data_IF_397437011916
#
_entry.id   IF_397437011916
#
_cell.length_a   1.000
_cell.length_b   1.000
_cell.length_c   1.000
_cell.angle_alpha   90.00
_cell.angle_beta   90.00
_cell.angle_gamma   90.00
#
_symmetry.space_group_name_H-M   'P 1'
#
loop_
_entity.id
_entity.type
_entity.pdbx_description
1 polymer ?
#
# COMPACT_ATOMS: atom_id res chain seq x y z
N UNK A 1 -10.60 -11.28 -22.97
CA UNK A 1 -10.74 -10.55 -23.70
C UNK A 1 -9.72 -9.41 -23.61
N UNK A 2 -8.86 -9.08 -24.40
CA UNK A 2 -7.40 -8.07 -24.39
C UNK A 2 -7.79 -6.55 -24.29
N UNK A 3 -7.08 -6.83 -22.81
CA UNK A 3 -7.48 -5.52 -22.09
C UNK A 3 -6.27 -4.89 -22.57
N UNK A 4 -6.31 -3.38 -22.60
CA UNK A 4 -5.51 -2.24 -23.29
C UNK A 4 -4.14 -1.71 -22.39
N UNK A 5 -4.16 -2.62 -20.84
CA UNK A 5 -3.50 -2.17 -19.95
C UNK A 5 -1.97 -3.54 -20.41
N UNK A 6 -1.03 -2.34 -19.78
CA UNK A 6 0.22 -3.37 -19.99
C UNK A 6 0.56 -4.94 -19.43
N UNK A 7 1.18 -5.47 -20.36
CA UNK A 7 1.72 -7.47 -19.68
C UNK A 7 1.71 -6.97 -18.63
N UNK A 8 1.54 -7.03 -16.76
CA UNK A 8 2.68 -7.36 -15.64
C UNK A 8 2.75 -9.12 -15.65
N UNK A 9 3.33 -8.52 -14.50
CA UNK A 9 3.64 -10.29 -13.78
C UNK A 9 2.38 -10.50 -13.15
N UNK A 10 2.53 -11.87 -13.18
CA UNK A 10 1.69 -12.49 -12.43
C UNK A 10 1.34 -12.09 -10.93
N UNK A 11 0.08 -11.82 -10.65
CA UNK A 11 -0.53 -11.10 -9.52
C UNK A 11 -1.06 -12.46 -8.60
N UNK A 12 -1.17 -12.00 -7.16
CA UNK A 12 -1.94 -12.92 -6.46
C UNK A 12 -3.24 -12.87 -6.91
N UNK A 13 -4.39 -13.96 -7.31
CA UNK A 13 -5.76 -14.01 -7.73
C UNK A 13 -6.32 -13.64 -6.14
N UNK A 14 -6.29 -14.07 -5.36
CA UNK A 14 -6.95 -14.10 -4.23
C UNK A 14 -6.36 -12.69 -3.18
N UNK A 15 -5.87 -11.69 -3.85
CA UNK A 15 -5.30 -10.59 -2.98
C UNK A 15 -7.14 -9.77 -2.99
N UNK A 16 -7.35 -9.27 -1.70
CA UNK A 16 -8.00 -8.52 -1.39
C UNK A 16 -8.12 -7.13 -1.74
N UNK A 17 -9.30 -6.48 -2.89
CA UNK A 17 -8.45 -5.30 -2.88
C UNK A 17 -8.65 -4.32 -2.06
N UNK A 18 -9.88 -4.36 -1.36
CA UNK A 18 -9.59 -3.31 -0.25
C UNK A 18 -8.34 -3.42 1.37
N UNK A 19 -8.13 -4.14 1.08
CA UNK A 19 -6.87 -4.36 1.89
C UNK A 19 -5.52 -4.26 0.70
N UNK A 20 -5.31 -4.08 0.11
CA UNK A 20 -4.45 -3.95 -0.92
C UNK A 20 -4.38 -2.10 -1.27
N UNK A 21 -5.49 -1.72 -1.20
CA UNK A 21 -5.76 -0.24 -1.12
C UNK A 21 -5.14 -0.08 0.32
N UNK A 22 -5.69 -0.07 1.01
CA UNK A 22 -5.29 0.25 2.56
C UNK A 22 -4.14 0.20 2.77
N UNK A 23 -3.13 -1.16 2.28
CA UNK A 23 -1.67 -1.12 2.29
C UNK A 23 -1.04 0.35 1.75
N UNK A 24 -1.58 0.50 0.63
CA UNK A 24 -0.93 2.25 -0.13
C UNK A 24 -1.00 3.27 1.07
N UNK A 25 -2.16 3.25 1.63
CA UNK A 25 -2.45 4.45 2.39
C UNK A 25 -1.56 4.22 3.78
N UNK A 26 -1.45 2.84 4.22
CA UNK A 26 -0.50 2.84 5.24
C UNK A 26 0.83 3.21 4.73
N UNK A 27 1.45 2.52 3.60
CA UNK A 27 3.01 2.82 3.26
C UNK A 27 3.25 4.49 3.59
N UNK A 28 2.11 5.26 2.81
CA UNK A 28 2.27 6.57 2.78
C UNK A 28 2.24 6.92 4.21
N UNK A 29 1.83 6.75 4.92
CA UNK A 29 1.48 6.86 6.19
C UNK A 29 2.73 6.60 7.12
N UNK A 30 3.16 5.81 6.65
CA UNK A 30 3.92 5.22 7.75
C UNK A 30 5.90 6.14 7.21
N UNK A 31 5.82 6.32 5.91
CA UNK A 31 6.59 7.38 5.26
C UNK A 31 6.71 8.67 6.01
N UNK A 32 5.36 9.47 5.79
CA UNK A 32 5.28 10.77 6.46
C UNK A 32 5.39 11.34 8.08
N UNK A 33 5.20 9.50 8.99
CA UNK A 33 4.80 9.99 10.51
C UNK A 33 6.56 9.52 10.65
N UNK A 34 7.25 8.49 9.92
CA UNK A 34 8.32 8.11 10.57
C UNK A 34 9.39 8.75 9.39
N UNK A 35 9.26 8.58 8.42
CA UNK A 35 10.10 8.89 7.83
C UNK A 35 11.40 8.10 7.05
N UNK A 36 10.77 6.74 7.25
CA UNK A 36 11.64 5.46 6.78
C UNK A 36 10.98 5.22 5.08
N UNK A 37 11.10 4.40 4.84
CA UNK A 37 10.68 3.73 3.55
C UNK A 37 9.42 3.28 3.45
N UNK A 38 9.20 2.40 2.39
CA UNK A 38 8.05 1.67 2.04
C UNK A 38 8.10 0.26 2.82
N UNK A 39 7.11 -0.04 2.74
CA UNK A 39 7.37 -1.78 3.56
C UNK A 39 8.00 -2.18 2.50
N UNK A 40 8.88 -2.79 3.59
CA UNK A 40 10.06 -4.17 2.72
C UNK A 40 10.07 -5.60 2.55
N UNK A 41 8.44 -5.91 3.40
CA UNK A 41 7.71 -7.01 3.03
C UNK A 41 6.59 -7.00 3.61
N UNK A 42 5.68 -7.14 2.57
CA UNK A 42 4.43 -7.39 2.74
C UNK A 42 3.55 -8.98 2.14
N UNK A 43 2.44 -8.90 3.26
CA UNK A 43 1.58 -10.04 2.96
C UNK A 43 0.30 -9.76 3.17
N UNK A 44 -0.23 -9.58 1.84
CA UNK A 44 -2.03 -9.04 2.15
C UNK A 44 -2.65 -10.27 1.64
N UNK A 45 -3.79 -10.68 2.61
CA UNK A 45 -4.67 -11.52 2.58
C UNK A 45 -6.14 -11.61 3.34
N UNK A 46 -7.07 -12.07 2.77
CA UNK A 46 -8.48 -12.14 3.00
C UNK A 46 -8.74 -11.27 4.43
N UNK A 47 -8.03 -12.73 5.03
CA UNK A 47 -8.29 -12.78 6.72
C UNK A 47 -7.28 -11.59 7.42
N UNK A 48 -6.08 -11.34 7.47
CA UNK A 48 -5.18 -11.17 7.67
C UNK A 48 -4.15 -10.60 6.80
N UNK A 49 -3.46 -9.52 7.49
CA UNK A 49 -1.97 -8.81 6.40
C UNK A 49 -0.83 -8.50 7.15
N UNK A 50 0.38 -8.51 7.18
CA UNK A 50 1.06 -8.27 7.86
C UNK A 50 2.09 -7.23 6.77
N UNK A 51 2.78 -6.13 7.38
CA UNK A 51 3.69 -5.43 6.59
C UNK A 51 4.77 -5.47 7.67
N UNK A 52 5.88 -5.15 6.80
CA UNK A 52 7.28 -5.06 7.33
C UNK A 52 8.01 -4.00 7.42
N UNK A 53 8.21 -2.63 8.17
CA UNK A 53 8.85 -1.67 8.19
C UNK A 53 10.32 -1.70 8.48
N UNK A 54 11.43 -1.61 7.99
CA UNK A 54 12.49 -1.03 8.26
C UNK A 54 12.84 0.04 9.27
N UNK A 55 12.88 0.53 10.73
CA UNK A 55 12.75 1.56 11.77
C UNK A 55 14.12 1.63 12.45
N UNK A 56 14.65 2.73 12.81
CA UNK A 56 15.56 2.43 13.80
C UNK A 56 15.48 2.56 15.12
N UNK A 57 13.90 2.72 15.57
CA UNK A 57 13.48 2.22 16.54
C UNK A 57 12.41 1.39 16.48
N UNK A 58 11.81 1.29 17.76
CA UNK A 58 10.43 0.64 18.20
C UNK A 58 9.64 1.68 17.97
N UNK A 59 8.24 1.69 17.35
CA UNK A 59 7.24 2.93 17.73
C UNK A 59 7.09 2.33 19.23
N UNK A 60 6.49 3.67 19.96
CA UNK A 60 5.71 3.72 20.79
C UNK A 60 4.23 3.34 20.73
N UNK A 61 3.43 2.91 21.55
CA UNK A 61 1.95 2.72 22.06
C UNK A 61 1.34 3.71 21.35
N UNK A 62 1.89 5.15 21.85
CA UNK A 62 0.66 6.53 20.94
C UNK A 62 1.38 6.84 19.40
N UNK A 63 2.52 6.33 19.22
CA UNK A 63 2.89 6.53 17.74
C UNK A 63 2.24 5.18 17.27
N UNK A 64 2.02 3.90 17.83
CA UNK A 64 0.96 3.08 16.80
C UNK A 64 -0.09 3.57 17.36
N UNK A 65 -0.94 3.95 18.00
CA UNK A 65 -2.31 4.64 17.91
C UNK A 65 -2.39 5.47 17.20
N UNK A 66 -1.26 6.26 16.59
CA UNK A 66 -1.35 7.51 15.77
C UNK A 66 -1.42 7.12 14.10
N UNK A 67 -0.84 5.51 13.61
CA UNK A 67 -0.78 4.95 13.08
C UNK A 67 -2.40 5.08 12.56
N UNK A 68 -2.98 4.02 13.11
CA UNK A 68 -4.28 3.74 13.11
C UNK A 68 -5.65 4.77 12.71
N UNK A 69 -4.97 6.22 13.61
CA UNK A 69 -6.03 7.24 13.58
C UNK A 69 -5.75 7.61 12.46
N UNK A 70 -4.25 7.74 11.97
CA UNK A 70 -4.36 8.45 10.66
C UNK A 70 -4.59 8.01 9.64
N UNK A 71 -4.85 6.23 9.18
CA UNK A 71 -5.10 5.87 8.01
C UNK A 71 -6.54 5.89 8.15
N UNK A 72 -7.15 5.83 9.12
CA UNK A 72 -8.65 5.90 9.39
C UNK A 72 -9.12 7.04 9.01
N UNK A 73 -8.30 8.49 9.45
CA UNK A 73 -9.05 9.34 8.79
C UNK A 73 -8.76 9.42 7.18
N UNK A 74 -8.08 8.87 6.62
CA UNK A 74 -7.64 9.00 4.97
C UNK A 74 -8.34 8.36 4.82
N UNK A 75 -8.51 7.12 5.21
CA UNK A 75 -9.86 6.65 4.28
C UNK A 75 -11.09 6.87 4.16
N UNK A 76 -11.16 7.33 5.29
CA UNK A 76 -12.89 8.60 5.24
C UNK A 76 -12.56 10.00 4.56
N UNK A 77 -11.86 10.43 3.78
CA UNK A 77 -11.41 11.08 3.31
C UNK A 77 -12.29 11.02 1.79
N UNK A 78 -12.51 9.67 1.42
CA UNK A 78 -13.38 9.76 0.14
C UNK A 78 -12.56 9.79 -1.11
N UNK A 79 -10.92 9.19 -1.05
CA UNK A 79 -10.01 10.00 -1.97
C UNK A 79 -10.30 8.86 -3.32
N UNK A 80 -10.21 9.23 -4.09
CA UNK A 80 -10.88 8.54 -5.78
C UNK A 80 -8.75 7.57 -5.66
N UNK A 81 -9.17 6.37 -6.52
CA UNK A 81 -8.14 6.04 -6.89
C UNK A 81 -8.10 5.19 -7.72
N UNK A 82 -7.12 6.05 -8.64
CA UNK A 82 -7.26 6.28 -10.01
C UNK A 82 -5.75 5.56 -10.44
N UNK A 83 -5.76 5.28 -11.56
CA UNK A 83 -4.71 4.49 -12.74
C UNK A 83 -3.89 5.15 -13.94
N UNK A 84 -2.77 5.91 -13.91
CA UNK A 84 -2.03 6.22 -14.94
C UNK A 84 -0.97 5.50 -15.35
N UNK A 85 -0.76 5.34 -16.74
CA UNK A 85 0.24 4.79 -17.70
C UNK A 85 1.24 5.39 -18.22
N UNK A 86 2.50 5.27 -17.40
CA UNK A 86 3.97 6.28 -18.34
C UNK A 86 4.82 5.29 -18.77
N UNK A 87 5.85 5.79 -19.22
CA UNK A 87 6.69 4.57 -19.68
C UNK A 87 7.85 4.68 -18.79
N UNK A 88 8.83 3.47 -18.60
CA UNK A 88 9.57 3.07 -17.88
C UNK A 88 11.07 4.75 -17.34
N UNK A 89 11.18 5.01 -18.41
CA UNK A 89 11.85 6.04 -18.72
C UNK A 89 11.32 7.29 -17.74
N UNK A 90 9.75 7.53 -17.77
CA UNK A 90 9.38 8.87 -17.09
C UNK A 90 9.36 8.25 -15.61
N UNK A 91 9.04 6.83 -14.95
CA UNK A 91 8.90 6.36 -13.79
C UNK A 91 10.14 6.57 -12.95
N UNK A 92 11.62 5.93 -13.99
CA UNK A 92 12.64 6.03 -13.75
C UNK A 92 13.28 7.69 -12.79
N UNK A 93 12.43 9.00 -12.97
CA UNK A 93 12.55 9.86 -12.21
C UNK A 93 11.96 10.46 -11.79
N UNK A 94 10.52 9.67 -11.03
CA UNK A 94 9.98 9.50 -10.23
C UNK A 94 9.53 8.64 -9.02
N UNK A 95 10.37 7.21 -9.21
CA UNK A 95 10.14 6.12 -8.76
C UNK A 95 11.21 5.39 -8.00
N UNK A 96 11.23 4.38 -7.17
CA UNK A 96 12.18 3.76 -6.71
C UNK A 96 11.86 2.33 -7.67
N UNK A 97 12.28 1.87 -9.04
CA UNK A 97 12.48 0.96 -10.11
C UNK A 97 12.94 -0.34 -9.28
N UNK A 98 13.40 -0.27 -8.31
CA UNK A 98 13.43 -1.52 -7.51
C UNK A 98 12.20 -2.56 -7.49
N UNK A 99 11.07 -1.89 -7.33
CA UNK A 99 9.74 -2.30 -7.05
C UNK A 99 9.04 -2.91 -8.72
N UNK A 100 9.89 -2.12 -9.64
CA UNK A 100 9.16 -2.62 -11.10
C UNK A 100 9.51 -4.26 -11.06
N UNK A 101 8.53 -4.74 -11.51
CA UNK A 101 8.62 -6.46 -11.80
C UNK A 101 9.79 -6.88 -12.76
N UNK A 102 10.49 -7.67 -12.96
CA UNK A 102 11.37 -8.47 -14.16
C UNK A 102 10.54 -8.29 -15.41
N UNK A 103 11.20 -7.99 -16.21
CA UNK A 103 10.31 -8.24 -17.28
C UNK A 103 8.99 -7.94 -17.76
N UNK A 104 8.60 -6.17 -17.20
CA UNK A 104 7.88 -5.65 -17.26
C UNK A 104 7.77 -4.72 -18.93
N UNK A 105 6.37 -4.59 -18.94
CA UNK A 105 6.83 -3.72 -20.23
C UNK A 105 7.26 -2.23 -20.02
N UNK A 106 7.84 -1.72 -21.37
CA UNK A 106 7.92 -0.25 -21.52
C UNK A 106 6.91 0.35 -20.93
N UNK A 107 5.40 0.40 -20.65
CA UNK A 107 4.83 0.96 -20.16
C UNK A 107 4.53 0.60 -18.42
N UNK A 108 4.40 1.55 -17.32
CA UNK A 108 4.57 0.84 -16.47
C UNK A 108 2.72 1.28 -16.02
N UNK A 109 2.56 0.83 -14.64
CA UNK A 109 1.08 1.62 -14.29
C UNK A 109 1.59 2.21 -12.84
N UNK A 110 0.87 3.38 -12.67
CA UNK A 110 1.06 4.19 -11.29
C UNK A 110 -0.23 4.20 -10.98
N UNK A 111 -0.81 3.98 -9.93
CA UNK A 111 -1.85 4.46 -9.06
C UNK A 111 -1.38 4.86 -7.90
N UNK A 112 -2.57 6.21 -8.15
CA UNK A 112 -2.78 7.11 -7.16
C UNK A 112 -3.99 7.31 -6.18
N UNK A 113 -3.56 7.48 -4.97
CA UNK A 113 -4.82 7.69 -4.25
C UNK A 113 -5.30 9.14 -3.85
N UNK A 114 -5.96 9.41 -4.30
CA UNK A 114 -5.63 11.27 -4.68
C UNK A 114 -4.79 11.38 -4.88
N UNK A 115 -4.67 13.08 -4.22
CA UNK A 115 -2.94 13.56 -4.16
C UNK A 115 -2.21 12.80 -2.28
N UNK A 116 -3.00 11.87 -1.91
CA UNK A 116 -2.28 11.30 -0.80
C UNK A 116 -0.90 10.08 -1.04
N UNK A 117 -1.14 9.84 -2.42
CA UNK A 117 0.03 8.07 -2.07
C UNK A 117 -0.04 8.48 -3.80
N UNK A 118 1.29 7.87 -4.68
CA UNK A 118 1.37 7.60 -5.53
C UNK A 118 2.21 6.10 -5.39
N UNK A 119 2.39 5.23 -6.29
CA UNK A 119 3.15 4.36 -6.47
C UNK A 119 2.80 3.05 -7.41
N UNK A 120 4.47 3.06 -8.25
CA UNK A 120 3.86 1.44 -9.46
C UNK A 120 3.44 1.02 -8.83
N UNK A 121 2.44 -0.11 -8.93
CA UNK A 121 1.54 -1.18 -8.64
C UNK A 121 1.09 -1.96 -9.70
N UNK A 122 0.75 -2.97 -9.74
CA UNK A 122 0.49 -4.52 -10.75
C UNK A 122 -1.04 -4.57 -9.82
N UNK A 123 -1.10 -4.33 -8.76
CA UNK A 123 -2.59 -5.13 -8.08
C UNK A 123 -3.53 -4.22 -8.19
N UNK A 124 -4.93 -4.85 -7.92
CA UNK A 124 -6.46 -4.30 -8.31
C UNK A 124 -6.34 -3.61 -6.70
N UNK A 125 -7.38 -2.81 -6.74
CA UNK A 125 -7.91 -1.65 -6.06
C UNK A 125 -8.96 -1.46 -5.98
N UNK A 126 -9.58 -1.19 -5.13
CA UNK A 126 -11.15 -0.28 -4.46
C UNK A 126 -11.14 0.94 -5.48
N UNK A 127 -12.26 1.57 -5.88
CA UNK A 127 -12.34 2.70 -6.83
C UNK A 127 -12.07 3.84 -5.86
N UNK A 128 -12.79 3.94 -4.77
CA UNK A 128 -12.98 4.92 -3.77
C UNK A 128 -12.35 4.46 -2.46
N UNK A 129 -11.14 5.20 -1.40
CA UNK A 129 -11.19 4.35 0.10
C UNK A 129 -11.87 4.85 1.09
N UNK A 130 -13.35 5.08 0.52
CA UNK A 130 -14.12 5.04 1.20
C UNK A 130 -14.60 3.26 1.34
N UNK A 131 -14.28 2.56 0.04
CA UNK A 131 -14.58 0.93 0.18
C UNK A 131 -13.82 0.20 1.11
N UNK A 132 -13.01 0.52 1.74
CA UNK A 132 -12.00 -0.31 2.36
C UNK A 132 -12.53 -0.77 3.64
N UNK A 133 -12.90 0.37 4.51
CA UNK A 133 -13.86 -0.51 5.27
C UNK A 133 -12.55 0.41 6.95
N UNK A 134 -12.94 0.20 8.00
CA UNK A 134 -12.07 0.12 8.97
C UNK A 134 -10.73 -0.02 8.90
N UNK A 135 -9.67 0.24 9.22
CA UNK A 135 -8.14 -0.67 9.72
C UNK A 135 -7.94 -0.77 10.84
N UNK A 136 -7.66 -1.88 11.27
CA UNK A 136 -7.39 -2.23 12.73
C UNK A 136 -6.39 -2.73 12.78
N UNK A 137 -5.54 -2.55 13.57
CA UNK A 137 -3.71 -3.37 13.39
C UNK A 137 -4.40 -4.45 15.32
N UNK A 138 -3.75 -5.87 14.28
CA UNK A 138 -4.10 -6.11 15.74
C UNK A 138 -2.79 -6.87 16.46
N UNK A 139 -1.77 -6.52 15.98
CA UNK A 139 -0.51 -7.10 17.05
C UNK A 139 0.72 -6.53 16.08
N UNK A 140 1.95 -6.12 16.91
CA UNK A 140 3.10 -6.07 16.21
C UNK A 140 4.41 -6.76 16.89
N UNK A 141 5.33 -6.57 16.54
CA UNK A 141 6.62 -6.96 16.68
C UNK A 141 7.70 -5.75 16.48
N UNK A 142 8.65 -5.82 16.92
CA UNK A 142 9.81 -5.06 16.63
C UNK A 142 11.48 -6.23 16.90
N UNK A 143 12.15 -6.19 16.34
CA UNK A 143 12.96 -7.46 15.99
C UNK A 143 13.96 -6.72 14.64
N UNK A 144 15.39 -6.16 15.39
CA UNK A 144 16.68 -6.73 14.34
C UNK A 144 16.50 -5.17 13.70
N UNK A 145 15.50 -4.13 13.80
CA UNK A 145 15.13 -2.76 12.81
C UNK A 145 14.06 -2.99 12.26
N UNK A 146 13.31 -4.31 12.50
CA UNK A 146 11.89 -4.86 11.66
C UNK A 146 11.14 -4.50 12.27
N UNK A 147 10.26 -3.19 12.08
CA UNK A 147 8.37 -3.10 13.01
C UNK A 147 7.72 -4.15 11.93
N UNK A 148 6.62 -4.89 12.73
CA UNK A 148 6.07 -5.84 11.80
C UNK A 148 4.96 -5.56 12.36
N UNK A 149 3.88 -5.20 11.23
CA UNK A 149 2.71 -4.82 11.53
C UNK A 149 1.58 -5.79 11.04
N UNK A 150 0.59 -6.62 12.07
CA UNK A 150 -0.37 -7.15 11.77
C UNK A 150 -1.84 -6.54 11.87
N UNK A 151 -2.60 -6.56 10.50
CA UNK A 151 -3.77 -5.91 10.88
C UNK A 151 -4.62 -6.81 10.07
N UNK A 152 -6.24 -6.13 10.39
CA UNK A 152 -7.34 -6.66 9.15
C UNK A 152 -7.89 -5.13 8.93
N UNK A 153 -8.90 -5.63 8.11
CA UNK A 153 -10.23 -4.45 7.60
C UNK A 153 -11.69 -4.93 8.34
N UNK A 154 -12.02 -4.34 8.89
CA UNK A 154 -13.43 -4.24 9.47
C UNK A 154 -14.40 -4.20 8.56
N UNK A 155 -14.95 -4.99 7.32
CA UNK A 155 -15.88 -4.32 6.65
C UNK A 155 -16.95 -3.24 6.42
N UNK A 156 -17.37 -2.61 5.77
CA UNK A 156 -18.61 -1.93 6.07
C UNK A 156 -19.45 -2.52 5.56
N UNK A 157 -20.72 -2.78 6.31
CA UNK A 157 -22.01 -3.37 6.50
C UNK A 157 -23.16 -2.92 5.24
#
# INVERSE_FOLDING_TARGET
MENNQPVLNAHNKDEHQPRHTCEHVINRTMVNLFGCGRAVSAHIERKKSKLDFALAECPTETQIEEIEKVVNETLRKNLPVTMEFITQEEAMGRFDMKRLPEGASDTVRVVHIGDYDECLCIGQHVENTSEVGTFKIISHDYKEGIFRMRFKIIPLT
#
